data_IF_276592111453
#
_entry.id   IF_276592111453
#
_cell.length_a   1.000
_cell.length_b   1.000
_cell.length_c   1.000
_cell.angle_alpha   90.00
_cell.angle_beta   90.00
_cell.angle_gamma   90.00
#
_symmetry.space_group_name_H-M   'P 1'
#
loop_
_entity.id
_entity.type
_entity.pdbx_description
1 polymer ?
#
# COMPACT_ATOMS: atom_id res chain seq x y z
N UNK A 1 -28.62 -17.35 -7.89
CA UNK A 1 -28.33 -18.46 -6.56
C UNK A 1 -29.23 -17.84 -5.96
N UNK A 2 -29.77 -18.20 -4.48
CA UNK A 2 -30.25 -18.29 -3.49
C UNK A 2 -29.36 -17.58 -3.27
N UNK A 3 -29.60 -16.12 -1.80
CA UNK A 3 -28.29 -15.76 -1.38
C UNK A 3 -28.87 -17.74 -0.02
N UNK A 4 -27.44 -17.18 0.64
CA UNK A 4 -26.66 -18.57 1.02
C UNK A 4 -27.10 -18.09 2.64
N UNK A 5 -27.29 -19.41 3.16
CA UNK A 5 -28.20 -19.35 4.97
C UNK A 5 -27.02 -19.13 5.36
N UNK A 6 -27.27 -18.28 6.46
CA UNK A 6 -25.88 -18.13 7.06
C UNK A 6 -26.04 -19.22 8.28
N UNK A 7 -24.87 -20.07 8.44
CA UNK A 7 -24.62 -20.99 9.37
C UNK A 7 -23.61 -20.62 10.36
N UNK A 8 -23.74 -20.59 11.97
CA UNK A 8 -23.40 -20.34 12.65
C UNK A 8 -22.21 -21.24 13.29
N UNK A 9 -20.83 -20.35 13.07
CA UNK A 9 -19.82 -21.46 13.82
C UNK A 9 -19.45 -20.69 15.21
N UNK A 10 -18.55 -21.24 15.99
CA UNK A 10 -18.12 -21.40 17.18
C UNK A 10 -16.99 -20.29 16.75
N UNK A 11 -16.33 -19.88 15.61
CA UNK A 11 -15.18 -19.42 15.23
C UNK A 11 -15.52 -18.33 13.87
N UNK A 12 -15.85 -17.75 13.63
CA UNK A 12 -15.89 -16.91 11.92
C UNK A 12 -14.67 -17.31 11.33
N UNK A 13 -15.36 -17.43 9.76
CA UNK A 13 -14.25 -17.94 9.01
C UNK A 13 -14.42 -17.06 7.66
N UNK A 14 -12.91 -16.35 7.86
CA UNK A 14 -12.89 -15.22 7.05
C UNK A 14 -11.47 -15.63 5.87
N UNK A 15 -12.22 -15.52 5.06
CA UNK A 15 -11.64 -15.96 3.46
C UNK A 15 -10.93 -14.10 3.06
N UNK A 16 -9.72 -14.54 2.54
CA UNK A 16 -8.99 -13.13 1.80
C UNK A 16 -8.62 -14.32 0.31
N UNK A 17 -9.36 -13.27 -0.72
CA UNK A 17 -9.00 -13.86 -2.06
C UNK A 17 -8.28 -12.52 -3.07
N UNK A 18 -7.26 -13.10 -3.46
CA UNK A 18 -6.04 -12.50 -4.18
C UNK A 18 -5.95 -13.36 -5.77
N UNK A 19 -5.17 -12.75 -6.48
CA UNK A 19 -4.69 -13.07 -7.68
C UNK A 19 -3.19 -14.12 -7.00
N UNK A 20 -2.65 -13.70 -6.39
CA UNK A 20 -1.92 -15.10 -6.00
C UNK A 20 -1.12 -14.10 -5.20
N UNK A 21 -0.43 -15.19 -3.54
CA UNK A 21 0.13 -14.37 -2.60
C UNK A 21 1.14 -14.67 -2.44
N UNK A 22 2.46 -13.76 -3.51
CA UNK A 22 3.65 -13.61 -3.77
C UNK A 22 3.88 -12.16 -3.20
N UNK A 23 5.70 -12.80 -2.59
CA UNK A 23 6.29 -11.17 -2.37
C UNK A 23 6.04 -10.00 -3.35
N UNK A 24 4.89 -8.92 -3.18
CA UNK A 24 4.72 -8.19 -3.67
C UNK A 24 4.31 -6.89 -3.16
N UNK A 25 4.46 -5.60 -3.75
CA UNK A 25 4.03 -4.31 -3.26
C UNK A 25 2.89 -4.29 -2.13
N UNK A 26 1.73 -5.06 -2.38
CA UNK A 26 0.74 -5.10 -2.26
C UNK A 26 0.57 -6.49 -0.60
N UNK A 27 1.66 -7.37 -0.79
CA UNK A 27 2.09 -7.95 0.49
C UNK A 27 2.10 -7.29 1.74
N UNK A 28 3.21 -6.41 1.43
CA UNK A 28 3.72 -5.49 2.53
C UNK A 28 2.66 -5.03 3.26
N UNK A 29 1.19 -5.15 2.65
CA UNK A 29 0.27 -4.18 3.64
C UNK A 29 -0.56 -5.05 3.98
N UNK A 30 -1.00 -6.34 3.35
CA UNK A 30 -2.32 -7.42 3.54
C UNK A 30 -1.46 -8.27 4.45
N UNK A 31 -0.30 -8.22 4.64
CA UNK A 31 0.27 -9.42 5.50
C UNK A 31 -0.01 -9.71 6.50
N UNK A 32 -0.18 -8.17 7.63
CA UNK A 32 -0.49 -7.83 8.59
C UNK A 32 -1.90 -8.27 8.78
N UNK A 33 -2.66 -7.90 7.90
CA UNK A 33 -4.48 -8.56 7.57
C UNK A 33 -4.73 -9.71 7.52
N UNK A 34 -3.74 -10.93 7.05
CA UNK A 34 -4.09 -11.75 6.44
C UNK A 34 -3.94 -12.64 7.77
N UNK A 35 -2.63 -12.35 8.41
CA UNK A 35 -2.03 -13.16 9.91
C UNK A 35 -2.80 -12.23 11.20
N UNK A 36 -2.77 -11.35 11.38
CA UNK A 36 -3.35 -10.62 12.41
C UNK A 36 -4.56 -11.08 13.06
N UNK A 37 -5.27 -12.16 12.64
CA UNK A 37 -6.42 -12.38 13.03
C UNK A 37 -6.00 -13.43 14.56
N UNK A 38 -6.90 -13.79 15.63
CA UNK A 38 -6.59 -14.55 16.73
C UNK A 38 -7.32 -15.90 15.96
N UNK A 39 -6.44 -16.80 16.43
CA UNK A 39 -7.08 -17.94 15.54
C UNK A 39 -7.88 -19.42 16.94
N UNK A 40 -7.94 -18.29 17.87
CA UNK A 40 -9.02 -18.15 18.61
C UNK A 40 -10.69 -18.15 18.58
N UNK A 41 -10.59 -16.89 17.87
CA UNK A 41 -11.95 -16.16 17.45
C UNK A 41 -12.27 -16.88 15.50
N UNK A 42 -11.57 -16.70 14.77
CA UNK A 42 -11.09 -16.85 13.29
C UNK A 42 -10.71 -17.92 13.22
N UNK A 43 -11.08 -18.71 11.50
CA UNK A 43 -10.41 -19.32 10.53
C UNK A 43 -10.11 -18.62 9.42
N UNK A 44 -9.01 -18.34 8.92
CA UNK A 44 -8.51 -17.30 8.25
C UNK A 44 -8.03 -18.44 6.71
N UNK A 45 -8.78 -18.25 5.59
CA UNK A 45 -8.86 -18.60 4.48
C UNK A 45 -8.05 -17.74 3.46
N UNK A 46 -7.18 -18.53 2.73
CA UNK A 46 -6.51 -17.77 1.14
C UNK A 46 -6.88 -18.35 0.04
N UNK A 47 -7.51 -17.93 -1.10
CA UNK A 47 -7.76 -18.19 -2.12
C UNK A 47 -7.08 -17.30 -2.88
N UNK A 48 -6.09 -17.82 -3.66
CA UNK A 48 -5.44 -17.51 -4.85
C UNK A 48 -5.99 -17.82 -6.31
N UNK A 49 -6.36 -16.97 -7.19
CA UNK A 49 -6.56 -17.20 -8.53
C UNK A 49 -5.54 -17.92 -9.25
N UNK A 50 -4.14 -17.83 -9.04
CA UNK A 50 -3.48 -17.92 -10.06
C UNK A 50 -2.61 -19.42 -9.54
N UNK A 51 -1.43 -19.95 -9.70
CA UNK A 51 -0.91 -20.67 -9.16
C UNK A 51 0.84 -20.42 -8.74
N UNK A 52 1.12 -19.21 -9.37
CA UNK A 52 2.30 -18.59 -8.57
C UNK A 52 2.90 -18.71 -6.82
N UNK A 53 3.93 -18.84 -6.60
CA UNK A 53 4.00 -19.55 -5.58
C UNK A 53 5.36 -19.19 -5.28
N UNK A 54 5.94 -18.31 -4.23
CA UNK A 54 7.41 -17.80 -3.62
C UNK A 54 7.44 -18.47 -2.15
N UNK A 55 8.71 -18.08 -1.72
CA UNK A 55 9.30 -18.25 -0.23
C UNK A 55 7.78 -17.50 0.73
N UNK A 56 7.27 -16.04 0.15
CA UNK A 56 6.22 -15.85 0.95
C UNK A 56 5.10 -16.63 0.90
N UNK A 57 4.74 -17.06 0.19
CA UNK A 57 3.41 -18.07 -0.24
C UNK A 57 3.75 -19.17 0.49
N UNK A 58 4.98 -19.57 0.78
CA UNK A 58 5.07 -20.81 1.56
C UNK A 58 5.24 -20.76 2.95
N UNK A 59 5.38 -19.34 3.27
CA UNK A 59 5.28 -18.92 4.90
C UNK A 59 4.33 -18.38 5.44
N UNK A 60 3.02 -18.23 4.42
CA UNK A 60 1.99 -18.02 4.97
C UNK A 60 1.26 -19.28 4.67
N UNK A 61 1.41 -20.33 4.00
CA UNK A 61 0.58 -21.73 4.28
C UNK A 61 1.30 -22.57 5.74
N UNK A 62 2.37 -22.21 6.33
CA UNK A 62 3.09 -22.69 7.20
C UNK A 62 2.62 -21.94 8.43
N UNK A 63 1.50 -20.65 8.51
CA UNK A 63 1.36 -19.88 10.02
C UNK A 63 0.10 -20.90 10.28
N UNK A 64 -0.45 -21.87 9.88
CA UNK A 64 -1.46 -22.12 10.59
C UNK A 64 -2.90 -21.65 9.49
N UNK A 65 -2.81 -20.77 8.44
CA UNK A 65 -3.75 -20.66 7.64
C UNK A 65 -4.31 -21.91 6.62
N UNK A 66 -5.97 -21.76 6.14
CA UNK A 66 -6.39 -22.66 5.04
C UNK A 66 -5.66 -22.21 3.77
N UNK A 67 -4.95 -22.99 3.05
CA UNK A 67 -4.70 -22.02 1.62
C UNK A 67 -5.70 -22.89 0.78
N UNK A 68 -5.70 -22.13 -0.45
CA UNK A 68 -6.46 -22.82 -1.75
C UNK A 68 -6.03 -22.04 -2.79
N UNK A 69 -5.26 -23.09 -3.46
CA UNK A 69 -5.29 -22.58 -5.47
C UNK A 69 -6.49 -22.67 -5.84
N UNK A 70 -7.40 -21.65 -6.43
CA UNK A 70 -8.22 -21.74 -7.25
C UNK A 70 -7.80 -21.84 -9.21
N UNK A 71 -6.48 -21.79 -9.27
CA UNK A 71 -6.04 -21.68 -10.84
C UNK A 71 -6.70 -23.18 -11.51
N UNK A 72 -7.04 -22.58 -12.94
CA UNK A 72 -7.42 -23.27 -13.49
C UNK A 72 -9.00 -23.67 -13.53
N UNK A 73 -9.76 -23.23 -12.61
CA UNK A 73 -10.92 -23.21 -12.23
C UNK A 73 -11.68 -22.02 -13.13
N UNK A 74 -13.12 -22.35 -13.41
CA UNK A 74 -13.87 -21.10 -13.93
C UNK A 74 -14.72 -20.51 -13.27
N UNK A 75 -15.01 -19.40 -13.21
CA UNK A 75 -15.56 -18.64 -11.95
C UNK A 75 -16.72 -19.25 -11.25
N UNK A 76 -17.47 -19.63 -11.96
CA UNK A 76 -18.67 -21.04 -10.81
C UNK A 76 -17.98 -21.99 -10.11
N UNK A 77 -17.36 -22.63 -10.47
CA UNK A 77 -15.95 -23.53 -9.64
C UNK A 77 -15.25 -22.46 -8.34
N UNK A 78 -15.07 -21.42 -8.86
CA UNK A 78 -14.28 -20.60 -7.68
C UNK A 78 -15.28 -20.44 -6.79
N UNK A 79 -16.08 -19.74 -7.17
CA UNK A 79 -17.37 -19.06 -6.66
C UNK A 79 -17.67 -20.60 -5.76
N UNK A 80 -18.25 -21.20 -5.98
CA UNK A 80 -18.44 -22.82 -5.57
C UNK A 80 -17.29 -23.60 -4.49
N UNK A 81 -16.05 -23.36 -4.57
CA UNK A 81 -15.38 -23.41 -3.55
C UNK A 81 -15.26 -22.86 -2.52
N UNK A 82 -15.39 -21.72 -2.80
CA UNK A 82 -15.65 -20.26 -1.23
C UNK A 82 -16.59 -20.44 -0.59
N UNK A 83 -18.06 -21.33 -1.41
CA UNK A 83 -19.29 -21.07 -0.58
C UNK A 83 -19.10 -22.64 0.18
N UNK A 84 -18.12 -23.93 -0.40
CA UNK A 84 -18.39 -25.10 0.20
C UNK A 84 -17.37 -24.85 1.24
N UNK A 85 -16.67 -23.95 1.40
CA UNK A 85 -15.67 -24.01 2.66
C UNK A 85 -16.97 -22.75 3.74
N UNK A 86 -17.29 -22.52 3.77
CA UNK A 86 -18.46 -21.98 4.56
C UNK A 86 -18.24 -20.46 4.43
N UNK A 87 -17.63 -19.85 4.26
CA UNK A 87 -16.87 -18.24 4.36
C UNK A 87 -18.29 -17.13 5.19
N UNK A 88 -17.98 -16.63 6.05
CA UNK A 88 -18.47 -15.87 6.95
C UNK A 88 -18.13 -14.52 5.71
N UNK A 89 -16.82 -13.69 5.81
CA UNK A 89 -16.83 -12.55 5.86
C UNK A 89 -15.59 -12.88 4.55
N UNK A 90 -15.40 -12.28 3.26
CA UNK A 90 -14.61 -12.51 2.36
C UNK A 90 -14.08 -10.97 1.95
N UNK A 91 -12.76 -10.82 2.33
CA UNK A 91 -12.20 -9.86 1.85
C UNK A 91 -11.11 -10.02 1.00
N UNK A 92 -11.32 -9.04 -0.64
CA UNK A 92 -10.55 -9.00 -1.93
C UNK A 92 -9.45 -8.34 -1.71
N UNK A 93 -8.45 -8.34 -2.37
CA UNK A 93 -7.11 -8.00 -2.25
C UNK A 93 -6.23 -7.69 -3.41
N UNK A 94 -7.16 -7.24 -4.75
CA UNK A 94 -7.23 -7.68 -5.50
C UNK A 94 -7.68 -6.38 -6.70
N UNK A 95 -8.89 -5.88 -5.94
CA UNK A 95 -9.62 -4.75 -6.79
C UNK A 95 -9.89 -5.57 -8.31
N UNK A 96 -9.31 -4.36 -8.98
CA UNK A 96 -9.06 -4.15 -10.14
C UNK A 96 -7.55 -4.28 -11.27
N UNK A 97 -6.63 -4.93 -10.20
CA UNK A 97 -5.60 -5.47 -10.32
C UNK A 97 -5.59 -6.56 -11.23
N UNK A 98 -4.48 -7.37 -11.59
CA UNK A 98 -4.61 -8.61 -12.19
C UNK A 98 -6.06 -8.90 -13.04
N UNK A 99 -6.39 -7.46 -13.99
CA UNK A 99 -7.70 -7.69 -14.75
C UNK A 99 -8.91 -7.80 -14.07
N UNK A 100 -8.95 -8.00 -13.16
CA UNK A 100 -10.17 -7.68 -11.92
C UNK A 100 -10.82 -9.10 -11.64
N UNK A 101 -10.09 -10.38 -11.92
CA UNK A 101 -10.66 -11.84 -11.66
C UNK A 101 -11.16 -11.97 -10.29
N UNK A 102 -10.60 -11.36 -9.70
CA UNK A 102 -11.35 -11.57 -8.11
C UNK A 102 -12.79 -10.45 -7.71
N UNK A 103 -13.11 -9.40 -8.36
CA UNK A 103 -14.17 -9.40 -8.79
C UNK A 103 -15.21 -9.58 -9.22
N UNK A 104 -14.79 -10.34 -10.72
CA UNK A 104 -15.38 -11.64 -11.20
C UNK A 104 -15.84 -12.26 -10.36
N UNK A 105 -15.48 -13.08 -9.66
CA UNK A 105 -15.82 -13.99 -8.38
C UNK A 105 -16.78 -13.40 -7.39
N UNK A 106 -16.01 -12.54 -6.85
CA UNK A 106 -17.42 -11.66 -6.06
C UNK A 106 -18.50 -11.46 -6.65
N UNK A 107 -18.87 -10.85 -7.64
CA UNK A 107 -19.92 -10.53 -8.50
C UNK A 107 -20.94 -12.00 -8.20
N UNK A 108 -20.67 -13.05 -7.93
CA UNK A 108 -21.26 -14.46 -7.58
C UNK A 108 -21.44 -14.43 -6.45
N UNK A 109 -21.56 -13.43 -5.54
CA UNK A 109 -21.65 -13.39 -4.10
C UNK A 109 -21.57 -14.96 -3.52
N UNK A 110 -20.22 -15.21 -3.36
CA UNK A 110 -19.55 -16.21 -2.78
C UNK A 110 -20.29 -16.41 -0.98
N UNK A 111 -20.27 -15.12 -0.68
CA UNK A 111 -20.09 -15.20 0.74
C UNK A 111 -21.07 -14.06 1.78
N UNK A 112 -21.33 -13.89 2.78
CA UNK A 112 -22.77 -13.40 3.02
C UNK A 112 -22.19 -12.09 2.70
N UNK A 113 -20.82 -11.18 3.40
CA UNK A 113 -19.92 -10.16 4.04
C UNK A 113 -19.17 -10.25 2.40
N UNK A 114 -19.17 -9.24 2.20
CA UNK A 114 -17.65 -8.87 1.19
C UNK A 114 -17.22 -7.68 0.93
N UNK A 115 -15.44 -7.46 1.55
CA UNK A 115 -15.07 -6.69 1.30
C UNK A 115 -14.30 -6.23 0.79
N UNK A 116 -13.90 -5.32 0.13
CA UNK A 116 -12.34 -4.25 -0.29
C UNK A 116 -11.35 -3.84 0.46
N UNK A 117 -10.91 -4.48 -0.01
CA UNK A 117 -8.95 -4.21 1.14
C UNK A 117 -8.31 -3.74 0.10
N UNK A 118 -7.07 -2.76 0.34
CA UNK A 118 -5.53 -2.57 0.80
C UNK A 118 -5.18 -2.81 -1.07
N UNK A 119 -5.38 -3.66 -1.47
CA UNK A 119 -5.22 -3.98 -3.22
C UNK A 119 -5.29 -3.29 -4.65
N UNK A 120 -6.48 -2.59 -3.96
CA UNK A 120 -6.85 -1.10 -4.55
C UNK A 120 -7.06 0.15 -4.19
N UNK A 121 -6.98 1.04 -4.96
CA UNK A 121 -7.18 2.45 -4.56
C UNK A 121 -8.16 3.14 -4.60
N UNK A 122 -9.35 2.69 -5.19
CA UNK A 122 -10.76 3.44 -5.10
C UNK A 122 -11.73 2.27 -4.82
N UNK A 123 -13.33 2.47 -5.31
CA UNK A 123 -14.20 2.03 -5.42
C UNK A 123 -13.86 0.44 -6.23
N UNK A 124 -14.48 -0.36 -6.17
CA UNK A 124 -14.54 -1.58 -6.90
C UNK A 124 -15.79 -1.46 -7.75
N UNK A 125 -16.38 -0.35 -7.77
CA UNK A 125 -18.01 -0.39 -8.78
C UNK A 125 -18.66 -1.70 -8.26
N UNK A 126 -18.73 -2.54 -7.76
CA UNK A 126 -19.50 -3.66 -7.94
C UNK A 126 -20.54 -3.84 -6.13
N UNK A 127 -21.47 -3.88 -6.50
CA UNK A 127 -22.62 -3.70 -5.78
C UNK A 127 -22.72 -5.00 -4.71
N UNK A 128 -22.42 -6.01 -5.36
CA UNK A 128 -21.86 -7.41 -4.24
C UNK A 128 -20.70 -7.15 -3.12
N UNK A 129 -19.66 -6.15 -3.61
CA UNK A 129 -19.02 -5.92 -2.15
C UNK A 129 -19.95 -5.05 -1.60
N UNK A 130 -19.87 -5.39 0.26
CA UNK A 130 -20.69 -4.35 1.18
C UNK A 130 -20.19 -3.56 1.64
N UNK A 131 -18.48 -3.87 1.50
CA UNK A 131 -18.00 -2.21 2.23
C UNK A 131 -16.65 -2.10 1.29
N UNK A 132 -15.71 -1.03 1.91
CA UNK A 132 -14.63 -0.85 1.54
C UNK A 132 -13.62 -0.27 2.59
N UNK A 133 -12.49 -0.96 2.88
CA UNK A 133 -11.49 -0.56 4.32
C UNK A 133 -10.75 0.84 4.18
N UNK A 134 -11.26 1.29 5.22
CA UNK A 134 -10.28 2.94 5.13
C UNK A 134 -10.14 3.52 6.02
N UNK A 135 -9.15 4.73 6.14
CA UNK A 135 -9.36 5.67 7.21
C UNK A 135 -9.86 7.08 7.23
N UNK A 136 -9.82 7.81 8.46
CA UNK A 136 -9.91 9.21 8.35
C UNK A 136 -9.14 10.13 7.17
N UNK A 137 -8.35 9.82 7.20
CA UNK A 137 -7.07 10.18 6.51
C UNK A 137 -6.91 10.56 5.33
N UNK A 138 -7.37 8.96 4.34
CA UNK A 138 -7.98 8.49 3.15
C UNK A 138 -9.09 9.54 2.66
N UNK A 139 -10.16 9.44 3.73
CA UNK A 139 -11.57 9.72 3.18
C UNK A 139 -12.21 10.34 4.43
N UNK A 140 -11.57 11.78 4.75
CA UNK A 140 -12.12 12.41 5.43
C UNK A 140 -13.63 12.68 5.80
N UNK A 141 -14.54 12.42 6.04
CA UNK A 141 -15.77 12.24 6.49
C UNK A 141 -17.26 12.70 5.62
N UNK A 142 -18.05 11.87 5.34
CA UNK A 142 -19.12 12.24 4.67
C UNK A 142 -19.43 12.56 2.96
N UNK A 143 -18.25 13.69 3.09
CA UNK A 143 -18.34 14.38 1.90
C UNK A 143 -18.30 13.66 0.60
N UNK A 144 -16.99 12.02 0.45
CA UNK A 144 -16.74 11.25 -0.31
C UNK A 144 -17.56 10.10 -0.38
N UNK A 145 -18.32 9.57 -0.11
CA UNK A 145 -19.05 8.66 -0.21
C UNK A 145 -19.85 8.32 -1.46
N UNK A 146 -20.07 9.53 -2.05
CA UNK A 146 -21.01 9.63 -3.62
C UNK A 146 -20.15 9.05 -4.22
N UNK A 147 -19.08 8.49 -3.90
CA UNK A 147 -17.96 8.06 -5.23
C UNK A 147 -18.18 6.44 -4.97
N UNK A 148 -18.26 5.69 -3.99
CA UNK A 148 -18.40 4.94 -3.41
C UNK A 148 -19.31 4.05 -3.64
N UNK A 149 -19.40 2.94 -4.47
CA UNK A 149 -20.26 1.94 -4.29
C UNK A 149 -20.72 1.12 -2.95
N UNK A 150 -19.45 0.84 -2.21
CA UNK A 150 -19.32 0.22 -1.23
C UNK A 150 -19.41 1.31 0.31
N UNK A 151 -19.88 0.66 1.15
CA UNK A 151 -20.23 1.26 2.30
C UNK A 151 -18.28 1.54 2.79
N UNK A 152 -18.03 2.66 3.25
CA UNK A 152 -16.95 2.99 4.03
C UNK A 152 -17.06 2.51 5.35
N UNK A 153 -15.70 1.72 5.69
CA UNK A 153 -15.69 1.28 6.68
C UNK A 153 -14.38 1.64 7.42
N UNK A 154 -14.42 2.48 8.59
CA UNK A 154 -13.04 3.20 9.31
C UNK A 154 -12.28 2.25 10.13
N UNK A 155 -10.71 2.36 10.06
CA UNK A 155 -10.23 1.62 10.85
C UNK A 155 -9.52 2.68 11.13
N UNK A 156 -8.74 2.55 11.87
CA UNK A 156 -7.99 3.51 13.14
C UNK A 156 -6.78 4.05 11.82
N UNK A 157 -6.50 3.23 10.85
CA UNK A 157 -5.51 3.23 10.08
C UNK A 157 -6.11 2.44 8.62
N UNK A 158 -6.24 2.26 7.81
CA UNK A 158 -6.56 1.36 6.47
C UNK A 158 -4.95 0.96 6.01
N UNK A 159 -3.94 1.08 6.30
CA UNK A 159 -2.61 0.32 6.12
C UNK A 159 -1.84 -0.02 7.29
N UNK A 160 -1.10 -1.30 7.17
CA UNK A 160 -0.33 -1.77 8.52
C UNK A 160 0.97 -2.15 7.49
N UNK A 161 2.44 -1.65 7.52
CA UNK A 161 3.63 -1.83 6.71
C UNK A 161 3.85 -3.48 7.34
N UNK A 162 4.54 -4.24 6.54
CA UNK A 162 5.22 -5.39 6.50
C UNK A 162 6.54 -5.03 6.07
N UNK A 163 7.54 -4.93 6.65
CA UNK A 163 8.79 -4.66 6.11
C UNK A 163 9.48 -6.38 5.53
N UNK A 164 9.68 -6.39 4.38
CA UNK A 164 10.53 -7.73 3.63
C UNK A 164 11.81 -7.53 4.80
N UNK A 165 12.12 -8.87 4.96
CA UNK A 165 12.99 -9.10 5.72
C UNK A 165 14.59 -8.81 5.19
N UNK A 166 14.77 -8.56 4.24
CA UNK A 166 15.78 -7.82 3.26
C UNK A 166 15.96 -6.75 3.94
N UNK A 167 15.00 -5.47 4.13
CA UNK A 167 15.10 -4.43 4.94
C UNK A 167 15.95 -4.38 6.06
N UNK A 168 15.45 -5.71 6.84
CA UNK A 168 16.31 -5.37 8.10
C UNK A 168 18.02 -5.37 8.01
N UNK A 169 17.76 -6.35 7.31
CA UNK A 169 19.25 -6.84 7.06
C UNK A 169 20.33 -5.40 6.47
N UNK A 170 20.03 -4.40 5.53
CA UNK A 170 20.68 -3.27 5.18
C UNK A 170 20.63 -2.06 6.18
N UNK A 171 21.62 -1.50 6.71
CA UNK A 171 22.04 -0.97 7.77
C UNK A 171 22.16 0.64 6.74
N UNK A 172 21.58 1.78 6.95
CA UNK A 172 22.10 2.82 6.37
C UNK A 172 23.16 3.39 7.08
N UNK A 173 23.95 3.86 5.94
CA UNK A 173 25.30 4.39 6.32
C UNK A 173 24.99 5.64 6.06
N UNK A 174 26.05 6.47 7.09
CA UNK A 174 26.00 8.20 7.08
C UNK A 174 26.32 8.75 5.88
N UNK A 175 25.53 9.46 5.09
CA UNK A 175 26.18 10.29 3.79
C UNK A 175 26.87 11.62 4.66
N UNK A 176 28.07 11.81 4.96
CA UNK A 176 28.96 12.53 4.91
C UNK A 176 29.46 13.32 3.81
N UNK A 177 29.31 14.85 4.14
CA UNK A 177 29.99 16.14 2.54
C UNK A 177 29.61 15.53 1.60
N UNK A 178 28.33 14.90 1.02
CA UNK A 178 27.88 14.76 -0.26
C UNK A 178 26.76 16.03 -0.47
N UNK A 179 26.50 16.11 -1.43
CA UNK A 179 25.22 17.11 -1.86
C UNK A 179 24.14 16.23 -1.64
N UNK A 180 23.17 16.85 -1.09
CA UNK A 180 21.60 16.06 -1.09
C UNK A 180 21.13 15.42 -2.12
N UNK A 181 20.63 14.64 -2.12
CA UNK A 181 20.24 13.51 -2.88
C UNK A 181 18.67 13.45 -2.80
N UNK A 182 17.89 13.94 -3.95
CA UNK A 182 16.36 13.77 -3.60
C UNK A 182 16.31 12.41 -4.31
N UNK A 183 15.84 11.58 -4.30
CA UNK A 183 14.46 10.48 -4.93
C UNK A 183 13.24 10.37 -4.94
N UNK A 184 12.68 9.21 -6.17
CA UNK A 184 11.73 8.91 -6.51
C UNK A 184 11.95 7.73 -7.02
N UNK A 185 11.42 6.62 -6.45
CA UNK A 185 11.25 5.09 -6.66
C UNK A 185 9.85 5.10 -6.74
N UNK A 186 9.51 5.21 -8.23
CA UNK A 186 7.93 4.92 -8.45
C UNK A 186 8.27 4.32 -10.54
N UNK A 187 6.33 3.88 -10.47
CA UNK A 187 6.15 3.83 -11.59
C UNK A 187 6.37 4.90 -12.44
N UNK A 188 6.80 5.07 -13.63
CA UNK A 188 6.97 6.31 -14.31
C UNK A 188 5.56 6.76 -15.11
N UNK A 189 4.53 6.14 -14.89
CA UNK A 189 3.14 6.33 -14.93
C UNK A 189 2.31 6.83 -14.26
N UNK A 190 3.22 7.20 -13.29
CA UNK A 190 2.26 8.11 -11.92
C UNK A 190 2.96 9.55 -12.19
N UNK A 191 4.56 9.42 -12.66
CA UNK A 191 4.89 10.87 -12.91
C UNK A 191 4.38 11.45 -14.03
N UNK A 192 3.68 12.75 -13.53
CA UNK A 192 2.54 14.02 -14.26
C UNK A 192 3.63 15.22 -14.39
N UNK A 193 3.25 16.15 -15.42
CA UNK A 193 3.94 17.12 -15.62
C UNK A 193 4.04 18.59 -14.57
N UNK A 194 2.88 18.23 -13.47
CA UNK A 194 2.98 19.23 -12.39
C UNK A 194 3.98 17.96 -10.98
N UNK A 195 4.16 17.08 -11.23
CA UNK A 195 5.28 16.39 -10.21
C UNK A 195 6.76 17.43 -11.08
N UNK A 196 6.62 16.83 -12.17
CA UNK A 196 8.17 17.63 -13.01
C UNK A 196 8.35 19.20 -12.85
N UNK A 197 7.35 19.45 -12.89
CA UNK A 197 7.44 21.19 -12.31
C UNK A 197 7.91 21.02 -10.91
N UNK A 198 7.63 20.71 -9.75
CA UNK A 198 7.93 20.63 -8.52
C UNK A 198 9.32 20.18 -8.45
N UNK A 199 9.29 19.28 -8.89
CA UNK A 199 11.04 18.71 -9.25
C UNK A 199 11.80 19.37 -9.66
N UNK A 200 11.62 20.34 -10.99
CA UNK A 200 12.56 21.46 -11.19
C UNK A 200 12.72 22.39 -9.89
N UNK A 201 11.45 22.72 -9.73
CA UNK A 201 11.62 23.84 -8.72
C UNK A 201 12.32 23.97 -7.84
N UNK A 202 12.61 22.57 -6.68
CA UNK A 202 13.51 22.09 -5.72
C UNK A 202 14.92 22.08 -6.59
N UNK A 203 15.34 21.85 -7.27
CA UNK A 203 16.52 21.45 -7.99
C UNK A 203 16.83 23.22 -8.48
N UNK A 204 16.07 24.08 -8.87
CA UNK A 204 16.58 24.89 -9.16
C UNK A 204 16.86 26.07 -8.38
N UNK A 205 16.35 25.72 -6.79
CA UNK A 205 16.12 26.77 -6.12
C UNK A 205 17.56 25.98 -4.59
N UNK A 206 18.05 24.78 -5.51
CA UNK A 206 19.31 23.92 -4.44
C UNK A 206 20.42 23.16 -5.48
N UNK A 207 21.05 24.56 -5.90
CA UNK A 207 22.05 24.03 -7.32
C UNK A 207 22.91 23.00 -7.03
N UNK A 208 23.29 22.36 -5.44
CA UNK A 208 24.17 21.63 -5.35
C UNK A 208 23.40 20.03 -5.27
N UNK A 209 21.97 20.47 -5.05
CA UNK A 209 21.54 18.76 -5.60
C UNK A 209 21.47 17.93 -6.57
N UNK A 210 21.45 16.83 -6.19
CA UNK A 210 21.34 15.72 -6.97
C UNK A 210 19.91 15.23 -7.38
N UNK A 211 18.96 14.25 -8.05
CA UNK A 211 18.08 13.71 -8.21
C UNK A 211 17.95 12.18 -8.89
N UNK A 212 17.60 11.09 -8.11
CA UNK A 212 18.03 9.57 -8.55
C UNK A 212 16.07 9.26 -9.07
N UNK A 213 15.81 9.51 -10.30
CA UNK A 213 14.61 8.72 -10.64
C UNK A 213 14.85 7.14 -10.76
N UNK A 214 14.03 5.68 -10.10
CA UNK A 214 14.27 4.55 -10.29
C UNK A 214 12.95 4.10 -10.90
N UNK A 215 13.16 3.55 -11.72
CA UNK A 215 11.31 3.19 -12.03
C UNK A 215 11.37 1.54 -11.81
N UNK A 216 9.87 1.51 -11.30
CA UNK A 216 9.82 -0.27 -10.99
C UNK A 216 9.34 -1.04 -11.66
N UNK A 217 9.41 -0.54 -13.06
CA UNK A 217 10.06 -1.46 -14.18
C UNK A 217 11.14 -1.41 -14.81
N UNK A 218 11.32 -2.63 -15.62
CA UNK A 218 13.08 -3.04 -16.01
C UNK A 218 13.20 -2.81 -17.73
N UNK A 219 12.14 -2.36 -18.06
CA UNK A 219 11.13 -2.26 -19.51
C UNK A 219 12.55 -0.85 -19.98
N UNK A 220 13.77 -1.17 -20.89
CA UNK A 220 14.66 0.06 -20.87
C UNK A 220 13.93 1.34 -22.26
N UNK A 221 13.13 0.99 -22.71
CA UNK A 221 12.33 1.49 -23.60
C UNK A 221 11.60 2.92 -22.60
N UNK A 222 11.11 2.50 -21.35
CA UNK A 222 10.49 3.31 -20.39
C UNK A 222 11.09 4.23 -19.70
N UNK A 223 12.12 3.98 -19.66
CA UNK A 223 13.81 4.59 -19.13
C UNK A 223 14.08 6.06 -19.91
N UNK A 224 14.15 6.00 -21.18
CA UNK A 224 14.32 6.60 -22.24
C UNK A 224 13.06 7.23 -22.61
N UNK A 225 12.02 7.05 -22.35
CA UNK A 225 10.91 7.74 -22.61
C UNK A 225 10.69 8.83 -21.58
N UNK A 226 11.31 8.56 -20.29
CA UNK A 226 10.99 9.42 -18.60
C UNK A 226 12.44 10.67 -18.82
N UNK A 227 13.40 9.67 -19.19
CA UNK A 227 14.53 11.09 -19.43
C UNK A 227 14.08 12.00 -20.53
N UNK A 228 13.26 11.31 -21.70
CA UNK A 228 13.22 12.85 -22.41
C UNK A 228 11.87 13.43 -21.92
N UNK A 229 10.90 13.21 -20.89
CA UNK A 229 10.04 14.03 -20.04
C UNK A 229 10.02 15.23 -19.14
N UNK A 230 11.92 14.38 -18.76
CA UNK A 230 12.83 15.10 -17.57
C UNK A 230 13.04 16.13 -17.72
N UNK A 231 14.10 15.94 -19.20
CA UNK A 231 14.67 16.96 -20.42
C UNK A 231 13.72 17.89 -20.31
N UNK A 232 12.48 17.91 -21.08
CA UNK A 232 11.68 18.35 -21.66
C UNK A 232 10.70 19.46 -20.78
N UNK A 233 10.95 19.40 -19.56
CA UNK A 233 10.05 19.53 -17.98
C UNK A 233 11.34 21.01 -17.65
N UNK A 234 12.25 20.30 -18.15
CA UNK A 234 13.50 21.67 -17.91
C UNK A 234 14.35 21.01 -16.93
N UNK A 235 14.26 19.80 -16.45
CA UNK A 235 15.07 19.54 -14.91
C UNK A 235 16.83 19.63 -15.52
N UNK A 236 17.75 19.76 -14.63
CA UNK A 236 19.34 20.04 -14.97
C UNK A 236 19.81 18.54 -14.93
N UNK A 237 19.45 17.96 -16.27
CA UNK A 237 20.19 16.65 -16.47
C UNK A 237 21.21 16.56 -16.01
N UNK A 238 22.39 17.11 -15.78
CA UNK A 238 23.72 16.97 -15.33
C UNK A 238 23.42 16.51 -13.78
N UNK A 239 22.65 16.95 -12.83
CA UNK A 239 22.39 16.54 -12.22
C UNK A 239 21.43 15.66 -11.67
N UNK A 240 20.21 14.81 -12.84
CA UNK A 240 19.16 13.89 -12.80
C UNK A 240 19.92 12.78 -13.10
N UNK A 241 19.69 11.11 -12.26
CA UNK A 241 19.70 9.80 -13.18
C UNK A 241 18.63 9.23 -13.14
N UNK A 242 18.40 8.97 -14.27
CA UNK A 242 17.43 7.74 -14.53
C UNK A 242 17.87 6.26 -14.48
N UNK A 243 17.27 5.72 -13.53
CA UNK A 243 17.54 3.98 -13.46
C UNK A 243 16.27 3.03 -13.88
N UNK A 244 16.16 1.90 -14.71
CA UNK A 244 15.49 1.21 -14.39
C UNK A 244 15.28 0.66 -13.43
N UNK A 245 14.17 -0.17 -13.29
CA UNK A 245 13.98 -1.02 -11.97
C UNK A 245 14.86 -1.96 -11.54
N UNK A 246 15.20 -2.55 -10.78
CA UNK A 246 16.02 -3.85 -10.23
C UNK A 246 15.85 -4.92 -9.10
N UNK A 247 16.45 -5.87 -8.76
CA UNK A 247 15.99 -6.98 -7.68
C UNK A 247 16.74 -6.39 -6.58
N UNK A 248 17.78 -5.21 -6.48
CA UNK A 248 18.77 -4.90 -5.81
C UNK A 248 18.29 -3.26 -5.14
N UNK A 249 16.68 -3.23 -5.35
CA UNK A 249 15.54 -2.13 -5.58
C UNK A 249 15.78 -1.29 -3.81
N UNK A 250 16.20 -2.50 -2.96
CA UNK A 250 16.67 -2.13 -1.34
C UNK A 250 18.08 -0.75 -1.17
N UNK A 251 18.92 -1.18 -1.66
CA UNK A 251 20.36 -0.61 -1.91
C UNK A 251 20.04 0.69 -2.30
N UNK A 252 19.40 1.24 -3.38
CA UNK A 252 19.09 2.54 -3.94
C UNK A 252 18.42 3.49 -2.58
N UNK A 253 17.59 2.81 -2.16
CA UNK A 253 17.22 4.02 -0.73
C UNK A 253 18.34 4.13 -0.05
N UNK A 254 20.01 3.46 0.13
CA UNK A 254 21.05 4.26 0.76
C UNK A 254 21.68 5.54 0.45
N UNK A 255 21.23 5.52 -1.42
CA UNK A 255 22.09 6.53 -2.24
C UNK A 255 20.97 7.90 -2.04
N UNK A 256 20.27 7.96 -1.56
CA UNK A 256 19.13 9.19 -1.86
C UNK A 256 18.72 9.78 -0.12
N UNK A 257 18.40 11.17 0.17
CA UNK A 257 18.58 11.49 1.58
C UNK A 257 16.82 12.09 1.71
N UNK A 258 16.00 12.02 0.85
CA UNK A 258 14.64 12.64 0.76
C UNK A 258 13.78 11.87 -0.44
N UNK A 259 12.85 11.00 -0.05
CA UNK A 259 12.11 10.52 -1.10
C UNK A 259 11.14 12.04 -1.73
N UNK A 260 10.82 11.85 -2.59
CA UNK A 260 9.78 12.56 -3.12
C UNK A 260 8.55 11.77 -4.31
N UNK A 261 7.65 12.07 -3.07
CA UNK A 261 6.36 11.24 -3.80
C UNK A 261 5.56 12.00 -4.95
N UNK A 262 4.68 10.51 -5.74
CA UNK A 262 4.44 11.45 -6.46
C UNK A 262 2.63 11.88 -6.64
N UNK A 263 2.25 12.44 -7.35
CA UNK A 263 0.61 13.34 -7.38
C UNK A 263 0.22 13.18 -8.26
N UNK A 264 -1.57 13.25 -8.76
CA UNK A 264 -2.30 12.72 -7.52
C UNK A 264 -2.88 11.24 -7.56
N UNK A 265 -1.30 10.38 -7.64
CA UNK A 265 -1.59 9.45 -7.35
C UNK A 265 0.17 8.75 -6.77
N UNK A 266 -0.37 8.44 -5.44
CA UNK A 266 0.80 8.54 -4.16
C UNK A 266 1.78 6.84 -4.61
N UNK A 267 2.91 7.09 -4.19
CA UNK A 267 3.53 5.82 -3.37
C UNK A 267 2.65 4.90 -2.59
N UNK A 268 2.76 3.60 -2.40
CA UNK A 268 2.57 3.02 -1.23
C UNK A 268 3.69 2.54 -0.80
N UNK A 269 3.66 1.24 -1.43
CA UNK A 269 5.24 0.03 -0.90
C UNK A 269 6.41 1.23 -0.77
N UNK A 270 6.52 1.44 -1.60
CA UNK A 270 7.46 2.53 -1.89
C UNK A 270 7.93 3.33 -1.02
N UNK A 271 6.75 4.48 -0.80
CA UNK A 271 6.73 5.19 0.52
C UNK A 271 7.30 4.57 1.44
N UNK A 272 6.12 3.39 2.17
CA UNK A 272 6.33 2.66 3.16
C UNK A 272 7.96 2.60 3.57
N UNK A 273 8.54 1.89 2.34
CA UNK A 273 9.63 1.33 2.57
C UNK A 273 10.91 2.19 2.46
N UNK A 274 10.96 3.44 1.58
CA UNK A 274 11.53 4.20 1.93
C UNK A 274 11.64 4.77 3.84
N UNK A 275 10.43 5.12 4.27
CA UNK A 275 10.53 5.44 5.88
C UNK A 275 11.35 4.22 6.78
N UNK A 276 10.66 3.30 6.39
CA UNK A 276 11.40 1.83 6.82
C UNK A 276 12.91 2.15 6.53
N UNK A 277 13.40 2.30 5.04
CA UNK A 277 14.92 2.58 4.89
C UNK A 277 15.65 3.23 5.86
N UNK A 278 15.06 4.86 6.26
CA UNK A 278 15.59 5.62 6.65
C UNK A 278 15.48 6.82 6.06
N UNK A 279 14.57 6.98 4.89
CA UNK A 279 14.45 8.44 3.95
C UNK A 279 13.23 9.12 4.55
N UNK A 280 13.45 10.26 4.94
CA UNK A 280 11.96 10.87 4.80
C UNK A 280 11.54 10.79 3.59
N UNK A 281 10.12 11.03 3.69
CA UNK A 281 9.15 11.07 2.37
C UNK A 281 8.37 12.22 2.80
N UNK A 282 8.10 13.20 1.38
CA UNK A 282 8.07 14.21 1.35
C UNK A 282 6.57 14.15 0.68
N UNK A 283 5.34 14.18 0.69
CA UNK A 283 4.43 13.99 0.10
C UNK A 283 3.23 15.09 0.09
N UNK A 284 2.30 14.50 -1.22
CA UNK A 284 1.25 16.20 -1.50
C UNK A 284 -0.02 15.20 -1.33
N UNK A 285 -1.03 15.88 -0.40
CA UNK A 285 -2.38 15.32 -0.23
C UNK A 285 -3.17 15.79 -0.99
N UNK A 286 -4.12 14.64 -1.90
CA UNK A 286 -4.93 15.20 -3.26
C UNK A 286 -6.19 15.24 -2.23
N UNK A 287 -7.41 14.82 -3.20
CA UNK A 287 -8.69 15.17 -2.75
C UNK A 287 -10.15 14.38 -2.99
N UNK A 288 -8.87 13.15 -3.48
CA UNK A 288 -9.80 11.93 -3.38
C UNK A 288 -8.80 10.29 -2.88
N UNK A 289 -9.34 9.63 -2.35
CA UNK A 289 -8.93 8.37 -1.98
C UNK A 289 -7.68 7.90 -2.52
N UNK A 290 -6.88 7.51 -3.60
CA UNK A 290 -5.86 7.22 -4.32
C UNK A 290 -4.67 8.51 -4.15
N UNK A 291 -5.27 9.43 -3.82
CA UNK A 291 -4.27 10.92 -3.95
C UNK A 291 -4.05 11.06 -2.19
N UNK A 292 -4.50 10.39 -1.49
CA UNK A 292 -3.99 10.60 -0.05
C UNK A 292 -3.41 9.75 0.79
N UNK A 293 -2.98 8.25 0.02
CA UNK A 293 -2.17 7.14 0.38
C UNK A 293 -1.05 7.76 1.01
N UNK A 294 -0.46 8.87 0.28
CA UNK A 294 1.07 9.26 1.31
C UNK A 294 0.53 9.84 2.71
N UNK A 295 -0.53 10.67 2.46
CA UNK A 295 -0.92 10.97 4.15
C UNK A 295 -1.20 10.02 4.64
N UNK A 296 -1.91 9.36 4.46
CA UNK A 296 -2.60 8.19 5.53
C UNK A 296 -1.07 7.22 6.10
N UNK A 297 -0.44 6.97 5.46
CA UNK A 297 1.20 6.30 5.42
C UNK A 297 2.23 7.31 6.28
N UNK A 298 2.10 8.08 5.68
CA UNK A 298 2.79 9.12 7.04
C UNK A 298 2.53 9.51 8.08
N UNK A 299 0.50 10.06 8.30
CA UNK A 299 0.07 10.49 9.72
C UNK A 299 0.26 9.51 10.47
N UNK A 300 -0.07 7.24 10.03
CA UNK A 300 0.26 6.76 10.39
C UNK A 300 2.00 6.59 11.19
N UNK A 301 3.09 6.84 10.36
CA UNK A 301 3.98 6.98 10.85
C UNK A 301 4.47 7.91 11.44
N UNK A 302 3.70 8.80 12.21
CA UNK A 302 3.92 10.08 13.05
C UNK A 302 4.52 11.20 12.48
N UNK A 303 4.77 11.72 11.01
CA UNK A 303 5.50 12.60 10.58
C UNK A 303 4.99 13.40 9.68
N UNK A 304 3.48 13.62 10.41
CA UNK A 304 1.95 14.52 8.97
C UNK A 304 2.85 15.85 9.16
N UNK A 305 3.66 16.33 9.32
CA UNK A 305 4.50 17.42 9.03
C UNK A 305 5.02 17.45 7.63
N UNK A 306 5.41 16.33 7.08
CA UNK A 306 6.01 16.02 5.88
C UNK A 306 5.24 15.90 4.68
N UNK A 307 3.27 16.12 5.28
CA UNK A 307 2.26 16.34 4.14
C UNK A 307 2.25 17.22 4.08
N UNK A 308 2.08 17.66 2.35
CA UNK A 308 2.12 19.24 2.01
C UNK A 308 0.50 19.29 1.60
N UNK A 309 0.13 20.23 1.80
CA UNK A 309 -1.46 20.86 1.60
C UNK A 309 -1.73 21.36 0.03
N UNK A 310 -0.27 22.22 -0.31
CA UNK A 310 -0.50 22.67 -1.72
C UNK A 310 0.55 22.43 -2.37
N UNK A 311 0.85 22.55 -3.82
CA UNK A 311 1.95 22.41 -4.60
C UNK A 311 3.98 23.53 -3.91
N UNK A 312 3.28 24.28 -3.67
CA UNK A 312 4.36 25.24 -3.05
C UNK A 312 5.23 24.61 -1.69
N UNK A 313 4.05 24.17 -0.65
CA UNK A 313 4.45 23.47 0.06
C UNK A 313 5.06 22.38 0.19
N UNK A 314 5.03 21.27 -0.93
CA UNK A 314 5.25 20.56 -0.99
C UNK A 314 7.09 20.80 -1.40
N UNK A 315 7.62 21.58 -2.28
CA UNK A 315 9.10 22.25 -2.41
C UNK A 315 9.19 22.84 -1.22
N UNK A 316 8.51 23.40 -0.23
CA UNK A 316 8.95 24.20 1.23
C UNK A 316 9.16 22.90 2.03
N UNK A 317 8.48 22.51 2.05
CA UNK A 317 8.78 21.05 3.11
C UNK A 317 10.28 20.20 2.42
N UNK A 318 10.24 20.03 1.21
CA UNK A 318 11.68 19.19 0.50
C UNK A 318 13.03 20.07 0.80
N UNK A 319 12.78 21.41 0.76
CA UNK A 319 13.85 22.53 0.87
C UNK A 319 14.08 22.35 2.07
N UNK A 320 13.10 22.40 3.33
CA UNK A 320 13.53 22.69 4.74
C UNK A 320 14.32 21.20 5.02
N UNK A 321 13.60 19.95 4.65
CA UNK A 321 14.74 18.73 5.10
C UNK A 321 15.78 19.24 4.92
N UNK A 322 16.12 19.05 3.44
CA UNK A 322 17.29 19.42 3.16
C UNK A 322 18.75 20.91 3.92
N UNK A 323 17.73 21.66 4.35
CA UNK A 323 18.70 23.18 4.49
C UNK A 323 19.50 22.62 5.61
N UNK A 324 19.40 21.60 6.85
CA UNK A 324 20.04 21.74 7.96
C UNK A 324 20.37 19.95 7.86
N UNK A 325 21.58 19.50 7.28
CA UNK A 325 22.78 18.65 6.96
C UNK A 325 22.41 17.45 8.67
N UNK A 326 22.05 18.28 9.70
CA UNK A 326 22.83 17.64 10.73
C UNK A 326 21.05 17.42 11.51
N UNK A 327 20.36 17.87 11.41
CA UNK A 327 18.88 17.23 11.59
C UNK A 327 18.38 16.35 10.48
N UNK A 328 18.89 16.74 9.08
CA UNK A 328 18.68 15.05 8.37
C UNK A 328 19.03 14.19 8.60
N UNK A 329 20.02 14.28 8.93
CA UNK A 329 21.28 12.92 9.37
C UNK A 329 20.65 12.37 10.76
N UNK A 330 20.19 13.15 11.68
CA UNK A 330 19.39 12.79 13.18
C UNK A 330 18.44 12.19 12.98
N UNK A 331 17.67 12.40 11.73
CA UNK A 331 16.33 11.97 11.54
C UNK A 331 16.15 11.09 10.93
N UNK A 332 17.38 10.66 9.84
CA UNK A 332 17.67 9.63 9.23
C UNK A 332 17.78 7.98 10.03
N UNK A 333 18.96 8.27 11.08
CA UNK A 333 19.37 7.34 12.14
C UNK A 333 18.07 6.86 13.12
N UNK A 334 17.22 8.25 13.40
CA UNK A 334 15.96 7.13 14.00
C UNK A 334 14.64 6.81 13.53
N UNK A 335 14.61 7.29 12.20
CA UNK A 335 13.43 6.96 11.45
C UNK A 335 12.81 5.39 11.41
N UNK A 336 14.09 4.72 10.93
CA UNK A 336 13.76 3.23 10.85
C UNK A 336 12.76 2.69 12.48
N UNK A 337 13.67 2.71 12.82
CA UNK A 337 13.16 2.54 14.76
C UNK A 337 11.72 3.20 15.15
N UNK A 338 11.46 4.66 14.80
CA UNK A 338 10.54 5.29 15.22
C UNK A 338 9.51 4.40 14.00
N UNK A 339 9.57 4.47 12.96
CA UNK A 339 8.56 4.13 12.13
C UNK A 339 8.06 2.37 12.88
N UNK A 340 9.03 1.29 12.79
CA UNK A 340 8.85 0.47 13.38
C UNK A 340 8.54 -0.10 14.36
N UNK A 341 8.17 1.68 15.22
CA UNK A 341 7.32 0.91 16.71
C UNK A 341 6.28 2.16 16.75
N UNK A 342 5.60 2.85 15.22
CA UNK A 342 4.88 3.40 14.96
C UNK A 342 3.64 2.34 14.49
N UNK A 343 2.39 3.46 14.67
CA UNK A 343 0.87 2.60 14.18
C UNK A 343 1.00 1.88 13.09
N UNK A 344 2.07 2.79 12.34
CA UNK A 344 1.92 1.71 10.53
C UNK A 344 2.37 0.37 10.52
N UNK A 345 3.53 0.05 11.81
CA UNK A 345 3.92 -1.20 11.75
C UNK A 345 3.49 -2.65 13.01
N UNK A 346 2.59 -1.44 13.72
CA UNK A 346 1.52 -2.52 14.63
C UNK A 346 0.76 -3.35 14.15
N UNK A 347 1.37 -4.66 14.15
CA UNK A 347 0.36 -5.67 13.34
C UNK A 347 -0.68 -6.14 14.35
N UNK A 348 -0.43 -6.13 15.41
CA UNK A 348 -1.23 -6.51 16.50
C UNK A 348 -2.25 -6.02 16.65
N UNK A 349 -2.51 -4.39 16.76
CA UNK A 349 -3.50 -3.34 16.88
C UNK A 349 -4.19 -3.58 15.55
N UNK A 350 -3.00 -3.82 14.82
CA UNK A 350 -4.37 -3.78 12.97
C UNK A 350 -5.30 -5.24 12.89
N UNK A 351 -4.84 -6.01 13.60
CA UNK A 351 -5.29 -7.67 13.25
C UNK A 351 -6.72 -7.04 14.50
N UNK A 352 -6.51 -6.42 15.46
CA UNK A 352 -7.73 -5.68 16.57
C UNK A 352 -8.41 -5.30 15.85
N UNK A 353 -8.40 -4.16 15.15
CA UNK A 353 -8.95 -2.93 14.73
C UNK A 353 -9.73 -3.37 13.51
N UNK A 354 -9.20 -4.53 12.76
CA UNK A 354 -10.11 -5.50 11.67
C UNK A 354 -10.93 -6.27 11.98
N UNK A 355 -10.71 -6.93 13.35
CA UNK A 355 -11.34 -7.91 13.70
C UNK A 355 -13.05 -6.95 14.65
N UNK A 356 -12.83 -5.82 14.83
CA UNK A 356 -13.88 -5.20 15.54
C UNK A 356 -15.06 -5.00 14.28
N UNK A 357 -14.21 -4.58 12.92
CA UNK A 357 -15.21 -4.03 12.05
C UNK A 357 -16.05 -5.38 11.30
N UNK A 358 -15.63 -6.90 11.76
CA UNK A 358 -15.44 -8.29 10.81
C UNK A 358 -16.45 -8.31 12.26
N UNK A 359 -16.61 -8.21 13.38
CA UNK A 359 -17.57 -8.49 14.53
C UNK A 359 -19.33 -7.71 14.29
N UNK A 360 -18.71 -6.24 13.95
CA UNK A 360 -19.55 -5.12 13.96
C UNK A 360 -20.98 -5.24 12.52
N UNK A 361 -19.81 -6.19 11.16
CA UNK A 361 -20.50 -6.06 9.94
C UNK A 361 -21.35 -7.79 10.50
N UNK A 362 -20.82 -8.64 11.24
CA UNK A 362 -21.58 -10.07 11.50
C UNK A 362 -22.47 -9.54 12.16
N UNK A 363 -22.61 -8.97 12.88
CA UNK A 363 -23.85 -8.67 14.03
C UNK A 363 -25.24 -7.95 13.27
N UNK A 364 -25.00 -7.31 12.09
CA UNK A 364 -25.76 -6.63 11.44
C UNK A 364 -26.13 -7.41 10.73
N UNK A 365 -25.96 -9.08 10.08
CA UNK A 365 -26.60 -9.44 9.66
C UNK A 365 -27.43 -10.96 10.20
N UNK A 366 -27.67 -10.84 11.55
CA UNK A 366 -28.32 -11.55 12.12
C UNK A 366 -28.19 -11.37 13.77
N UNK A 367 -28.97 -11.71 15.03
CA UNK A 367 -28.48 -12.12 16.64
C UNK A 367 -27.35 -13.48 16.76
N UNK A 368 -26.27 -13.25 16.46
CA UNK A 368 -25.18 -14.04 16.18
C UNK A 368 -24.39 -13.58 17.20
N UNK A 369 -24.37 -13.98 18.80
CA UNK A 369 -24.05 -14.43 19.96
C UNK A 369 -22.50 -15.37 20.08
N UNK A 370 -21.08 -14.55 19.99
CA UNK A 370 -20.24 -14.98 19.63
C UNK A 370 -20.21 -15.63 21.08
#
# INVERSE_FOLDING_TARGET
>A
MPPRQIVPHSRLRIGFIASDFCDSAAARFYEALVTGLDVRYAVTYLYALEDEEDAFTHRLQGSGLVYRCLAGKNLQEMAEAIRWDEIDILVDLSGHTAGGLTLMVLAKKPAPVQLGAIGYFDTTGLQAVDGLLTDAVLDPSKNDRSFFSEELLYLPRAFCFTPNPAMERLKRQPRQNCPVTYGCFQNGMKVNNEVLALWRDILDMQPGAKFIYQDTTRLPERRLALEKRLEKAGLPMERVEVRPGTDSYLEAYQEIDIMLDTFPYNGGAMSATALYMGVPVVTLRGSHHSARFGASLLTSAGYGEWIAEAPREYVKIALQLAADPSFLSATQENLRWEVAHSPLCDHGQYGKDFWAVCIELWGRKGDFAL
#
